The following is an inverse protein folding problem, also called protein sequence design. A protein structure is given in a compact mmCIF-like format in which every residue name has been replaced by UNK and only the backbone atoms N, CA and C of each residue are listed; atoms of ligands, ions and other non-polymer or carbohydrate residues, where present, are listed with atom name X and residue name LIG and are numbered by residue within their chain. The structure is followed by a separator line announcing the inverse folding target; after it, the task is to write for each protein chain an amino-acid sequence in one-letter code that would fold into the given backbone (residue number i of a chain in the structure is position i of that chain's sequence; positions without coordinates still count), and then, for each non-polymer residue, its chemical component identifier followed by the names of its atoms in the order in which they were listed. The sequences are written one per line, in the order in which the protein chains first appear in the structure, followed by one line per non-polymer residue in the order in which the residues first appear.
data_IF_588145160930
#
_entry.id   IF_588145160930
#
_cell.length_a   1.000
_cell.length_b   1.000
_cell.length_c   1.000
_cell.angle_alpha   90.00
_cell.angle_beta   90.00
_cell.angle_gamma   90.00
#
_symmetry.space_group_name_H-M   'P 1'
#
loop_
_entity.id
_entity.type
_entity.pdbx_description
1 polymer ?
#
# COMPACT_ATOMS: atom_id res chain seq x y z
N UNK A 1 17.85 13.64 -21.07
CA UNK A 1 17.92 12.24 -20.07
C UNK A 1 16.88 12.69 -19.39
N UNK A 2 15.82 11.67 -19.59
CA UNK A 2 14.24 12.18 -18.94
C UNK A 2 14.43 11.50 -17.64
N UNK A 3 13.93 12.18 -16.70
CA UNK A 3 13.94 11.97 -15.02
C UNK A 3 12.93 10.55 -14.71
N UNK A 4 11.91 10.40 -15.45
CA UNK A 4 11.06 9.41 -15.75
C UNK A 4 12.15 8.10 -16.00
N UNK A 5 12.64 8.20 -16.27
CA UNK A 5 13.24 6.64 -17.54
C UNK A 5 14.50 6.33 -16.36
N UNK A 6 14.89 7.16 -15.94
CA UNK A 6 15.80 6.86 -15.01
C UNK A 6 14.76 6.19 -13.38
N UNK A 7 14.45 6.63 -12.84
CA UNK A 7 13.36 5.88 -11.71
C UNK A 7 13.50 4.42 -12.25
N UNK A 8 12.41 4.02 -13.41
CA UNK A 8 12.13 3.10 -13.89
C UNK A 8 13.23 1.82 -14.22
N UNK A 9 14.37 2.77 -14.65
CA UNK A 9 15.25 1.57 -14.62
C UNK A 9 15.84 1.32 -13.27
N UNK A 10 15.90 2.25 -12.08
CA UNK A 10 16.36 1.81 -10.46
C UNK A 10 15.26 0.75 -9.93
N UNK A 11 14.06 0.96 -10.36
CA UNK A 11 13.44 -0.12 -10.09
C UNK A 11 13.12 -1.74 -10.25
N UNK A 12 13.82 -1.70 -11.79
CA UNK A 12 13.86 -2.89 -12.59
C UNK A 12 12.22 -3.49 -12.62
N UNK A 13 11.16 -3.20 -13.34
CA UNK A 13 10.27 -3.53 -13.38
C UNK A 13 9.45 -3.81 -12.13
N UNK A 14 9.91 -3.38 -10.97
CA UNK A 14 9.25 -3.77 -9.24
C UNK A 14 10.10 -4.90 -8.90
N UNK A 15 11.19 -5.14 -9.46
CA UNK A 15 11.94 -6.31 -9.02
C UNK A 15 12.99 -5.49 -7.42
N UNK A 16 12.73 -4.66 -7.74
CA UNK A 16 13.38 -3.58 -6.40
C UNK A 16 12.55 -2.53 -5.90
N UNK A 17 12.20 -2.32 -4.63
CA UNK A 17 11.09 -1.17 -4.25
C UNK A 17 12.11 -0.26 -3.11
N UNK A 18 11.37 1.27 -3.09
CA UNK A 18 12.28 2.30 -2.03
C UNK A 18 11.84 1.48 -0.85
N UNK A 19 12.57 0.24 -0.51
CA UNK A 19 11.54 0.02 1.13
C UNK A 19 12.36 0.78 2.09
N UNK A 20 10.95 1.77 3.12
CA UNK A 20 11.72 2.43 4.50
C UNK A 20 11.66 1.62 5.48
N UNK A 21 11.57 0.60 5.48
CA UNK A 21 11.35 -0.54 7.16
C UNK A 21 10.04 -1.26 6.76
N UNK A 22 10.87 -2.74 7.32
CA UNK A 22 10.31 -4.14 7.34
C UNK A 22 10.31 -4.66 8.66
N UNK A 23 9.16 -4.97 9.26
CA UNK A 23 9.30 -5.43 10.40
C UNK A 23 7.92 -6.33 10.89
N UNK A 24 7.65 -7.33 11.60
CA UNK A 24 6.92 -8.27 12.39
C UNK A 24 6.17 -7.50 13.36
N UNK A 25 4.92 -7.56 13.49
CA UNK A 25 3.93 -6.77 14.44
C UNK A 25 2.71 -7.16 14.02
N UNK A 26 1.78 -6.92 15.50
CA UNK A 26 0.22 -6.72 15.37
C UNK A 26 -0.38 -5.80 14.29
N UNK A 27 -1.39 -6.02 13.49
CA UNK A 27 -2.44 -4.98 12.86
C UNK A 27 -3.31 -4.56 13.82
N UNK A 28 -3.05 -3.25 14.16
CA UNK A 28 -3.64 -2.15 14.88
C UNK A 28 -4.86 -1.68 14.47
N UNK A 29 -5.53 -1.69 12.77
CA UNK A 29 -6.59 -1.06 12.24
C UNK A 29 -7.05 -1.91 11.97
N UNK A 30 -8.28 -1.77 11.39
CA UNK A 30 -9.66 -2.59 10.79
C UNK A 30 -9.95 -3.58 10.91
N UNK A 31 -10.42 -4.23 9.73
CA UNK A 31 -10.80 -5.82 9.93
C UNK A 31 -9.96 -7.00 10.86
N UNK A 32 -8.80 -6.61 10.31
CA UNK A 32 -7.75 -7.80 10.65
C UNK A 32 -6.92 -7.19 11.88
N UNK A 33 -7.56 -6.49 12.39
CA UNK A 33 -6.91 -5.94 13.79
C UNK A 33 -6.65 -6.84 15.07
N UNK A 34 -5.67 -7.14 15.68
CA UNK A 34 -5.09 -7.96 16.54
C UNK A 34 -4.43 -9.05 15.46
N UNK A 35 -4.53 -9.44 14.85
CA UNK A 35 -3.71 -10.65 13.85
C UNK A 35 -2.28 -9.95 13.69
N UNK A 36 -1.45 -10.96 13.75
CA UNK A 36 -0.01 -11.02 13.41
C UNK A 36 0.18 -10.83 11.99
N UNK A 37 1.48 -9.70 11.47
CA UNK A 37 1.40 -9.39 10.02
C UNK A 37 3.11 -9.16 10.17
N UNK A 38 3.59 -9.59 9.01
CA UNK A 38 4.99 -8.83 8.43
C UNK A 38 4.50 -7.60 7.91
N UNK A 39 4.81 -6.54 8.19
CA UNK A 39 4.60 -5.05 7.51
C UNK A 39 6.03 -4.54 6.86
N UNK A 40 5.66 -3.98 5.36
CA UNK A 40 6.56 -3.79 4.03
C UNK A 40 5.77 -2.23 3.97
N UNK A 41 6.75 -1.16 4.53
CA UNK A 41 6.36 0.21 3.95
C UNK A 41 7.38 0.97 3.24
N UNK A 42 6.56 0.87 2.13
CA UNK A 42 7.33 1.94 0.67
C UNK A 42 7.77 2.93 0.78
N UNK A 43 8.80 3.83 0.57
CA UNK A 43 8.56 5.15 0.09
C UNK A 43 8.14 6.06 -0.90
N UNK A 44 8.33 6.94 -1.18
CA UNK A 44 7.20 7.64 -1.80
C UNK A 44 5.60 7.99 -1.75
N UNK A 45 5.14 9.41 -2.17
CA UNK A 45 3.70 9.27 -2.31
C UNK A 45 3.65 10.78 -2.65
N UNK A 46 2.88 10.94 -3.55
CA UNK A 46 2.51 12.00 -3.63
C UNK A 46 1.05 12.90 -3.54
N UNK A 47 0.08 11.77 -2.81
CA UNK A 47 -1.08 12.48 -2.19
C UNK A 47 -0.88 13.45 -1.59
N UNK A 48 0.05 13.95 -0.57
CA UNK A 48 0.07 15.41 -0.26
C UNK A 48 -0.60 15.55 0.84
N UNK A 49 -1.22 14.11 1.88
CA UNK A 49 -2.36 14.43 2.92
C UNK A 49 -1.92 15.79 4.24
N UNK A 50 -1.95 16.70 4.34
CA UNK A 50 -1.65 17.36 5.48
C UNK A 50 -1.53 17.14 6.91
N UNK A 51 -2.12 15.84 7.19
CA UNK A 51 -2.65 15.46 8.82
C UNK A 51 -1.13 13.85 8.23
N UNK A 52 -1.18 13.71 7.50
CA UNK A 52 0.01 12.44 7.40
C UNK A 52 0.68 12.03 8.26
N UNK A 53 0.63 10.82 8.58
CA UNK A 53 1.24 10.74 10.39
C UNK A 53 3.06 9.99 9.51
N UNK A 54 3.24 10.06 8.23
CA UNK A 54 4.34 9.26 7.74
C UNK A 54 5.16 10.06 7.01
N UNK A 55 5.11 11.58 6.79
CA UNK A 55 5.46 12.64 6.17
C UNK A 55 7.28 12.33 5.42
N UNK A 56 7.73 11.26 6.33
CA UNK A 56 9.14 10.96 6.16
C UNK A 56 9.31 9.85 5.26
N UNK A 57 8.02 9.54 4.57
CA UNK A 57 7.65 8.34 3.78
C UNK A 57 7.61 9.22 2.28
N UNK A 58 7.45 10.39 2.17
CA UNK A 58 6.45 11.69 0.75
C UNK A 58 7.87 11.15 -0.33
N UNK A 59 9.05 11.26 0.26
CA UNK A 59 10.39 11.09 -0.44
C UNK A 59 11.21 9.66 -0.66
N UNK A 60 11.06 9.27 -1.84
CA UNK A 60 11.22 7.91 -2.06
C UNK A 60 13.02 8.39 -2.34
N UNK A 61 13.74 9.18 -2.66
CA UNK A 61 14.88 8.83 -3.17
C UNK A 61 15.74 9.23 -1.68
N UNK A 62 15.17 9.05 0.07
CA UNK A 62 15.90 8.65 0.87
C UNK A 62 16.07 7.02 1.36
N UNK A 63 14.98 6.73 0.26
CA UNK A 63 15.30 5.19 0.50
C UNK A 63 15.50 4.56 -0.82
N UNK A 64 17.22 3.77 -0.81
CA UNK A 64 17.72 2.85 -2.21
C UNK A 64 16.61 2.04 -2.01
N UNK A 65 16.69 1.54 -3.22
CA UNK A 65 15.81 0.48 -3.95
C UNK A 65 15.98 -1.14 -3.03
N UNK A 66 15.47 -1.24 -2.47
CA UNK A 66 15.77 -3.11 -2.08
C UNK A 66 15.47 -3.86 -2.80
N UNK A 67 16.48 -5.08 -3.33
CA UNK A 67 15.51 -6.30 -4.03
C UNK A 67 14.66 -7.15 -3.41
N UNK A 68 13.29 -7.14 -3.84
CA UNK A 68 12.32 -8.24 -3.60
C UNK A 68 12.71 -9.18 -3.04
N UNK A 69 13.29 -9.80 -3.47
CA UNK A 69 14.00 -11.03 -2.95
C UNK A 69 14.21 -11.04 -1.46
N UNK A 70 14.86 -10.16 -1.38
CA UNK A 70 15.28 -9.73 0.29
C UNK A 70 14.68 -9.19 0.78
N UNK A 71 12.95 -8.46 0.97
CA UNK A 71 12.24 -8.26 1.22
C UNK A 71 11.14 -9.35 1.76
N UNK A 72 11.18 -10.57 0.22
CA UNK A 72 10.49 -11.68 0.93
C UNK A 72 11.70 -12.69 1.69
N UNK A 73 12.77 -12.85 1.60
CA UNK A 73 13.41 -13.65 2.26
C UNK A 73 13.33 -13.09 4.15
N UNK A 74 13.33 -11.91 4.55
CA UNK A 74 12.54 -11.24 5.61
C UNK A 74 11.79 -11.59 6.23
N UNK A 75 10.86 -11.42 5.65
CA UNK A 75 9.60 -11.68 5.68
C UNK A 75 9.17 -12.77 5.98
N UNK A 76 9.79 -14.15 5.43
CA UNK A 76 9.59 -15.39 5.55
C UNK A 76 10.46 -16.27 6.52
N UNK A 77 11.35 -15.00 7.47
CA UNK A 77 12.02 -15.64 8.31
C UNK A 77 11.06 -15.17 9.80
N UNK A 78 10.46 -14.92 9.42
CA UNK A 78 9.35 -14.47 10.75
C UNK A 78 8.09 -15.56 10.43
N UNK A 79 7.47 -16.18 11.71
CA UNK A 79 5.66 -16.69 11.48
C UNK A 79 4.74 -15.86 11.30
N UNK A 80 5.10 -15.39 10.18
CA UNK A 80 3.70 -14.32 9.38
C UNK A 80 3.18 -15.37 8.89
N UNK A 81 1.58 -15.39 8.59
CA UNK A 81 0.66 -15.85 7.57
C UNK A 81 0.48 -14.55 6.90
N UNK A 82 0.53 -13.74 7.29
CA UNK A 82 -0.22 -11.96 6.87
C UNK A 82 1.15 -11.55 6.23
N UNK A 83 1.49 -10.53 4.96
CA UNK A 83 1.88 -8.91 4.72
C UNK A 83 0.56 -8.11 4.95
N UNK A 84 1.18 -7.28 5.39
CA UNK A 84 1.00 -5.54 4.97
C UNK A 84 1.81 -4.51 4.23
N UNK A 85 1.36 -4.77 2.85
CA UNK A 85 1.92 -3.33 1.47
C UNK A 85 1.83 -2.29 2.45
N UNK A 86 2.41 -1.48 2.72
CA UNK A 86 1.88 0.16 3.18
C UNK A 86 2.88 1.10 2.82
N UNK A 87 2.82 1.83 3.00
CA UNK A 87 3.77 3.14 3.11
C UNK A 87 3.14 4.34 3.15
N UNK A 88 4.41 4.65 2.06
CA UNK A 88 3.85 6.23 1.07
C UNK A 88 2.09 6.20 0.68
N UNK A 89 2.22 5.51 -0.79
CA UNK A 89 1.26 5.18 -1.26
C UNK A 89 1.86 4.23 -2.25
N UNK A 90 1.94 2.61 -1.93
CA UNK A 90 2.12 1.87 -3.06
C UNK A 90 2.16 1.23 -4.38
N UNK A 91 0.81 1.97 -4.56
CA UNK A 91 0.04 2.30 -5.85
C UNK A 91 0.71 2.76 -7.01
N UNK A 92 2.43 3.87 -6.72
CA UNK A 92 3.35 4.32 -7.23
C UNK A 92 3.87 3.25 -7.75
N UNK A 93 3.92 1.95 -7.33
CA UNK A 93 4.64 0.90 -8.34
C UNK A 93 4.10 -0.42 -8.85
N UNK A 94 4.85 -0.66 -9.45
CA UNK A 94 4.51 -1.91 -9.87
C UNK A 94 4.78 -3.46 -8.91
N UNK A 95 3.88 -3.65 -8.69
CA UNK A 95 3.99 -4.80 -7.30
C UNK A 95 3.68 -6.07 -7.49
N UNK A 96 3.59 -6.46 -8.82
CA UNK A 96 3.34 -7.84 -9.38
C UNK A 96 4.06 -8.60 -8.69
N UNK A 97 5.97 -8.36 -9.04
CA UNK A 97 6.38 -9.52 -8.71
C UNK A 97 6.92 -9.73 -7.08
N UNK A 98 6.72 -8.41 -6.26
CA UNK A 98 6.92 -8.59 -4.82
C UNK A 98 5.03 -9.82 -4.32
N UNK A 99 4.10 -9.58 -4.99
CA UNK A 99 2.84 -9.79 -4.62
C UNK A 99 3.33 -11.69 -4.80
N UNK A 100 3.89 -11.76 -6.60
CA UNK A 100 3.92 -12.85 -6.64
C UNK A 100 5.05 -13.91 -6.23
N UNK A 101 5.68 -12.95 -5.63
CA UNK A 101 7.12 -13.82 -4.86
C UNK A 101 6.44 -14.33 -3.57
N UNK A 102 5.60 -13.35 -3.04
CA UNK A 102 4.83 -13.81 -1.34
C UNK A 102 4.06 -14.70 -1.43
N UNK A 103 3.24 -14.70 -2.59
CA UNK A 103 2.02 -15.88 -2.92
C UNK A 103 2.41 -16.93 -2.92
N UNK A 104 3.79 -17.65 -3.60
CA UNK A 104 4.35 -18.71 -3.65
C UNK A 104 4.75 -19.35 -2.63
N UNK A 105 5.25 -18.12 -1.21
CA UNK A 105 5.44 -18.52 0.10
C UNK A 105 4.07 -18.97 0.83
N UNK A 106 2.87 -19.23 0.45
CA UNK A 106 2.06 -19.23 0.75
C UNK A 106 1.47 -18.01 1.65
N UNK A 107 1.78 -17.12 1.54
CA UNK A 107 1.51 -15.58 2.77
C UNK A 107 0.12 -15.05 2.44
N UNK A 108 -0.66 -14.53 2.54
CA UNK A 108 -1.77 -14.20 2.61
C UNK A 108 -1.21 -12.30 2.28
N UNK A 109 -1.47 -11.36 1.57
CA UNK A 109 -1.26 -10.24 0.87
C UNK A 109 -2.46 -9.06 0.72
N UNK A 110 -2.11 -8.43 2.14
CA UNK A 110 -2.69 -7.27 2.38
C UNK A 110 -2.10 -6.18 1.49
N UNK A 111 -3.17 -4.67 1.27
CA UNK A 111 -2.45 -3.23 0.58
C UNK A 111 -3.74 -2.52 1.51
N UNK A 112 -2.37 -1.80 1.88
CA UNK A 112 -3.48 -0.23 2.37
C UNK A 112 -2.63 0.57 1.24
N UNK A 113 -3.53 1.43 0.62
CA UNK A 113 -3.95 2.11 -0.25
C UNK A 113 -4.51 3.63 -0.31
N UNK A 114 -4.47 4.84 -0.31
CA UNK A 114 -5.42 5.82 -1.18
C UNK A 114 -5.78 5.19 -2.63
N UNK A 115 -5.74 4.71 -3.36
CA UNK A 115 -6.03 4.23 -4.34
C UNK A 115 -5.79 4.98 -5.75
N UNK A 116 -5.20 6.19 -5.32
CA UNK A 116 -4.67 7.58 -6.54
C UNK A 116 -4.20 7.06 -7.49
N UNK A 117 -3.93 6.06 -7.87
CA UNK A 117 -2.94 5.12 -9.13
C UNK A 117 -3.69 3.73 -9.37
N UNK A 118 -4.02 3.47 -10.44
CA UNK A 118 -3.93 1.88 -10.54
C UNK A 118 -2.88 0.68 -10.17
N UNK A 119 -3.64 -0.08 -9.61
CA UNK A 119 -3.43 -1.47 -8.42
C UNK A 119 -2.80 -2.32 -9.80
N UNK A 120 -1.13 -2.49 -9.19
CA UNK A 120 -0.64 -3.80 -9.75
C UNK A 120 -0.35 -4.66 -9.20
N UNK A 121 -0.47 -6.26 -9.52
CA UNK A 121 -0.35 -7.38 -8.51
C UNK A 121 -1.62 -7.97 -8.01
N UNK A 122 -1.50 -9.00 -7.23
CA UNK A 122 -2.81 -9.46 -6.51
C UNK A 122 -2.42 -9.36 -5.23
N UNK A 123 -4.04 -8.88 -4.57
CA UNK A 123 -4.11 -8.87 -2.84
C UNK A 123 -5.08 -10.01 -2.10
N UNK A 124 -5.24 -10.58 -1.46
CA UNK A 124 -6.47 -11.15 -0.68
C UNK A 124 -7.06 -10.10 -0.50
N UNK A 125 -6.38 -9.12 0.36
CA UNK A 125 -7.29 -8.04 0.81
C UNK A 125 -6.89 -6.58 0.66
N UNK A 126 -8.05 -5.48 0.29
CA UNK A 126 -7.57 -4.05 -0.34
C UNK A 126 -7.99 -3.46 0.86
N UNK A 127 -7.63 -2.92 1.96
CA UNK A 127 -7.95 -1.41 2.67
C UNK A 127 -7.57 -0.20 1.86
N UNK A 128 -8.76 0.22 1.07
CA UNK A 128 -9.14 1.56 0.31
C UNK A 128 -9.01 2.74 1.21
N UNK A 129 -8.57 4.02 1.03
CA UNK A 129 -8.24 4.75 2.20
C UNK A 129 -8.11 5.89 1.36
N UNK A 130 -9.39 6.69 0.76
CA UNK A 130 -9.26 7.80 0.00
C UNK A 130 -8.79 9.12 0.43
N UNK A 131 -8.62 10.02 -0.06
CA UNK A 131 -7.82 11.22 -0.13
C UNK A 131 -8.69 12.08 -1.19
N UNK A 132 -9.19 13.37 -0.51
CA UNK A 132 -9.86 14.53 -1.09
C UNK A 132 -8.70 15.12 -1.97
N UNK A 133 -7.67 15.17 -1.31
CA UNK A 133 -6.48 15.98 -2.84
C UNK A 133 -6.34 15.17 -3.45
N UNK A 134 -6.16 13.66 -3.60
CA UNK A 134 -6.04 13.09 -4.95
C UNK A 134 -6.91 12.00 -4.69
N UNK A 135 -8.26 12.18 -4.81
CA UNK A 135 -9.00 10.56 -5.07
C UNK A 135 -8.60 9.54 -5.71
N UNK A 136 -9.53 8.50 -5.37
CA UNK A 136 -9.24 6.92 -5.81
C UNK A 136 -9.49 7.59 -7.78
N UNK A 137 -8.57 6.25 -8.17
CA UNK A 137 -9.58 5.98 -9.79
C UNK A 137 -10.68 4.86 -9.26
N UNK A 138 -11.17 5.15 -10.72
CA UNK A 138 -12.68 4.59 -10.19
C UNK A 138 -12.69 2.88 -10.24
N UNK A 139 -11.52 2.19 -11.19
CA UNK A 139 -10.86 0.93 -11.38
C UNK A 139 -10.38 0.29 -9.65
N UNK A 140 -10.55 0.83 -8.86
CA UNK A 140 -9.89 0.32 -7.37
C UNK A 140 -11.36 0.31 -6.65
N UNK A 141 -12.11 0.88 -6.42
CA UNK A 141 -13.10 0.96 -5.91
C UNK A 141 -13.73 -0.72 -5.36
N UNK A 142 -14.32 -1.36 -6.49
CA UNK A 142 -14.54 -2.72 -6.80
C UNK A 142 -14.03 -3.84 -6.82
N UNK A 143 -12.21 -3.31 -6.22
CA UNK A 143 -11.44 -4.27 -5.25
C UNK A 143 -11.55 -4.07 -4.20
N UNK A 144 -11.95 -2.85 -3.48
CA UNK A 144 -11.71 -2.94 -2.06
C UNK A 144 -12.63 -3.75 -1.31
N UNK A 145 -12.10 -3.98 -0.37
CA UNK A 145 -12.60 -5.36 0.97
C UNK A 145 -13.17 -4.56 2.22
N UNK A 146 -12.30 -3.38 2.33
CA UNK A 146 -12.53 -2.29 3.24
C UNK A 146 -11.98 -0.85 2.90
N UNK A 147 -13.13 -0.11 3.64
CA UNK A 147 -12.99 1.62 3.25
C UNK A 147 -12.73 1.61 4.66
N UNK A 148 -11.72 2.91 4.51
CA UNK A 148 -10.71 3.67 5.72
C UNK A 148 -10.96 4.89 5.33
N UNK A 149 -11.55 5.84 5.78
CA UNK A 149 -11.72 7.55 5.97
C UNK A 149 -11.43 8.01 7.40
N UNK A 150 -10.33 8.99 6.75
CA UNK A 150 -10.25 9.85 8.20
C UNK A 150 -11.00 10.89 8.22
N UNK A 151 -11.91 11.29 9.31
CA UNK A 151 -12.36 12.36 9.35
C UNK A 151 -11.79 13.42 10.38
N UNK A 152 -11.73 14.87 9.96
CA UNK A 152 -11.16 15.50 10.30
C UNK A 152 -12.05 16.40 10.83
N UNK A 153 -12.95 16.82 9.98
CA UNK A 153 -14.29 18.06 10.41
C UNK A 153 -15.68 16.88 10.01
N UNK A 154 -17.00 17.66 10.85
CA UNK A 154 -18.59 16.91 10.36
C UNK A 154 -18.46 16.84 8.67
N UNK A 155 -18.01 17.67 8.09
CA UNK A 155 -17.82 17.13 6.30
C UNK A 155 -17.60 16.07 5.84
N UNK A 156 -16.33 15.92 6.79
CA UNK A 156 -15.76 14.38 6.17
C UNK A 156 -16.91 13.20 5.66
N UNK A 157 -17.63 13.21 7.08
CA UNK A 157 -18.65 12.46 6.60
C UNK A 157 -19.20 11.87 5.67
N UNK A 158 -19.81 13.47 4.69
CA UNK A 158 -20.45 13.15 3.45
C UNK A 158 -19.23 12.29 2.53
N UNK A 159 -18.08 12.90 2.29
CA UNK A 159 -17.16 12.32 1.69
C UNK A 159 -17.17 11.19 2.20
N UNK A 160 -16.91 10.57 3.26
CA UNK A 160 -16.96 8.79 3.52
C UNK A 160 -18.28 8.02 2.80
N UNK A 161 -19.34 8.92 3.19
CA UNK A 161 -21.08 8.12 2.45
C UNK A 161 -20.62 7.97 1.02
N UNK A 162 -19.86 9.72 0.25
CA UNK A 162 -19.56 9.10 -1.29
C UNK A 162 -19.12 7.88 -1.48
N UNK A 163 -17.74 7.92 -1.02
CA UNK A 163 -16.76 6.72 -1.10
C UNK A 163 -17.47 5.22 -0.66
N UNK A 164 -17.92 5.44 0.34
CA UNK A 164 -18.96 4.10 0.94
C UNK A 164 -20.06 3.95 -0.12
N UNK A 165 -20.53 4.44 -1.32
CA UNK A 165 -21.52 4.33 -2.26
C UNK A 165 -20.97 3.80 -3.40
N UNK A 166 -19.77 3.92 -3.26
CA UNK A 166 -18.83 3.41 -5.05
C UNK A 166 -18.27 1.89 -4.77
N UNK A 167 -17.60 1.69 -3.71
CA UNK A 167 -17.45 0.63 -3.07
C UNK A 167 -18.20 -0.67 -3.84
N UNK A 168 -17.56 -1.91 -3.78
CA UNK A 168 -18.75 -3.02 -4.30
C UNK A 168 -18.83 -3.53 -3.21
N UNK A 169 -19.53 -5.07 -3.29
CA UNK A 169 -20.38 -5.82 -2.23
C UNK A 169 -19.45 -6.24 -1.44
N UNK A 170 -17.93 -6.77 -1.80
CA UNK A 170 -16.89 -6.89 -0.94
C UNK A 170 -16.41 -6.11 0.36
N UNK A 171 -16.94 -5.10 0.31
CA UNK A 171 -16.52 -3.97 1.21
C UNK A 171 -18.14 -4.02 2.36
#
# INVERSE_FOLDING_TARGET
MNLQQNNEDLLDGGRRLPLVEDFYTIQGEGFHTGKPAYFIRLGGCDVGCRWCDAKMTWNPKLFPPTEVDTIVERACSYPAQAIVITGGEPSLYPLDYLTDALAKQGLQIFLETSGAHELSGHFDWICLSPKKQQPPVPSVFPKADELKVIIETPGDFVWAEENAAKVGERC
#
